data_IF_268924861351
#
_entry.id   IF_268924861351
#
_cell.length_a   1.000
_cell.length_b   1.000
_cell.length_c   1.000
_cell.angle_alpha   90.00
_cell.angle_beta   90.00
_cell.angle_gamma   90.00
#
_symmetry.space_group_name_H-M   'P 1'
#
loop_
_entity.id
_entity.type
_entity.pdbx_description
1 polymer ?
#
# COMPACT_ATOMS: atom_id res chain seq x y z
N UNK A 1 25.16 12.92 -70.79
CA UNK A 1 24.89 13.92 -69.26
C UNK A 1 25.02 12.95 -68.02
N UNK A 2 25.57 13.18 -66.99
CA UNK A 2 25.70 11.93 -65.88
C UNK A 2 24.98 12.49 -64.67
N UNK A 3 23.94 12.33 -63.79
CA UNK A 3 24.09 12.46 -62.56
C UNK A 3 24.59 13.17 -61.89
N UNK A 4 23.73 14.24 -60.96
CA UNK A 4 23.84 13.90 -59.46
C UNK A 4 22.43 14.23 -58.64
N UNK A 5 21.56 13.59 -58.16
CA UNK A 5 20.82 14.19 -56.90
C UNK A 5 21.08 13.49 -56.03
N UNK A 6 21.11 15.04 -55.15
CA UNK A 6 21.55 14.93 -53.40
C UNK A 6 20.55 14.97 -53.12
N UNK A 7 20.38 13.53 -52.21
CA UNK A 7 19.36 12.95 -50.90
C UNK A 7 19.67 13.68 -50.04
N UNK A 8 18.79 15.00 -49.78
CA UNK A 8 19.04 15.19 -47.79
C UNK A 8 18.47 14.45 -47.02
N UNK A 9 19.27 13.47 -46.11
CA UNK A 9 18.53 13.43 -45.41
C UNK A 9 18.97 13.94 -44.17
N UNK A 10 17.22 14.55 -43.65
CA UNK A 10 16.99 14.92 -42.52
C UNK A 10 17.16 14.34 -41.14
N UNK A 11 18.01 14.69 -40.53
CA UNK A 11 18.12 14.28 -39.63
C UNK A 11 16.80 14.37 -38.08
N UNK A 12 15.66 13.87 -38.50
CA UNK A 12 14.93 14.43 -37.11
C UNK A 12 15.53 14.24 -35.99
N UNK A 13 16.02 15.09 -35.12
CA UNK A 13 16.30 14.35 -33.77
C UNK A 13 14.86 13.67 -33.20
N UNK A 14 15.49 12.40 -32.71
CA UNK A 14 14.78 11.44 -32.19
C UNK A 14 13.49 12.27 -30.87
N UNK A 15 12.78 12.45 -30.82
CA UNK A 15 12.13 12.26 -29.42
C UNK A 15 12.10 11.33 -28.61
N UNK A 16 13.16 11.46 -28.11
CA UNK A 16 13.18 10.57 -27.01
C UNK A 16 12.19 10.42 -25.78
N UNK A 17 10.84 9.65 -26.04
CA UNK A 17 9.44 9.68 -24.64
C UNK A 17 10.68 9.16 -23.75
N UNK A 18 10.52 10.19 -22.70
CA UNK A 18 10.76 9.51 -21.37
C UNK A 18 10.40 8.27 -20.93
N UNK A 19 11.15 7.06 -20.90
CA UNK A 19 10.43 5.84 -20.43
C UNK A 19 10.02 6.19 -19.25
N UNK A 20 8.58 5.73 -19.22
CA UNK A 20 7.44 6.28 -17.85
C UNK A 20 8.03 5.30 -16.97
N UNK A 21 8.23 5.88 -15.51
CA UNK A 21 8.11 4.97 -14.72
C UNK A 21 7.04 3.86 -13.87
N UNK A 22 7.22 2.85 -13.89
CA UNK A 22 5.95 1.99 -13.60
C UNK A 22 6.17 2.20 -11.66
N UNK A 23 5.28 2.24 -11.23
CA UNK A 23 5.00 2.32 -9.55
C UNK A 23 4.17 1.06 -9.23
N UNK A 24 4.89 0.01 -8.49
CA UNK A 24 4.11 -1.09 -8.01
C UNK A 24 3.54 -0.25 -6.04
N UNK A 25 2.51 -0.50 -6.28
CA UNK A 25 2.21 0.14 -4.68
C UNK A 25 1.21 -0.62 -3.94
N UNK A 26 1.27 -0.57 -2.69
CA UNK A 26 0.42 -1.09 -1.80
C UNK A 26 -1.15 -0.20 -1.88
N UNK A 27 -1.75 -0.99 -1.70
CA UNK A 27 -3.40 -0.69 -2.56
C UNK A 27 -3.71 0.76 -1.15
N UNK A 28 -3.16 0.60 0.16
CA UNK A 28 -3.95 2.09 0.73
C UNK A 28 -3.04 3.40 0.40
N UNK A 29 -2.41 3.38 -0.44
CA UNK A 29 -1.29 4.46 -0.95
C UNK A 29 -2.27 4.86 -2.39
N UNK A 30 -3.59 4.53 -2.51
CA UNK A 30 -3.88 4.82 -3.79
C UNK A 30 -4.45 6.17 -4.21
N UNK A 31 -4.58 6.94 -2.96
CA UNK A 31 -4.98 8.31 -3.55
C UNK A 31 -3.76 9.31 -3.12
N UNK A 32 -3.16 9.38 -2.27
CA UNK A 32 -1.57 10.16 -2.08
C UNK A 32 -0.84 9.95 -4.06
N UNK A 33 -0.49 8.51 -4.12
CA UNK A 33 0.14 8.69 -5.66
C UNK A 33 -0.70 8.92 -6.78
N UNK A 34 -1.75 8.58 -6.45
CA UNK A 34 -2.76 9.28 -8.03
C UNK A 34 -2.55 10.63 -7.59
N UNK A 35 -2.44 11.63 -6.71
CA UNK A 35 -2.31 12.71 -6.76
C UNK A 35 -0.93 13.22 -7.30
N UNK A 36 -0.34 12.38 -6.76
CA UNK A 36 1.50 12.60 -7.60
C UNK A 36 1.53 12.16 -8.59
N UNK A 37 0.62 11.43 -9.45
CA UNK A 37 0.72 10.95 -10.93
C UNK A 37 0.19 12.03 -11.41
N UNK A 38 -0.97 12.68 -10.95
CA UNK A 38 -1.09 13.44 -11.88
C UNK A 38 -0.47 15.23 -12.13
N UNK A 39 0.98 15.31 -11.37
CA UNK A 39 1.82 15.89 -12.13
C UNK A 39 3.26 15.50 -12.55
N UNK A 40 3.45 14.35 -12.54
CA UNK A 40 4.36 13.48 -12.97
C UNK A 40 3.34 12.65 -14.18
N UNK A 41 3.18 13.31 -15.72
CA UNK A 41 2.61 12.15 -16.47
C UNK A 41 3.37 11.13 -17.24
N UNK A 42 4.42 10.90 -16.83
CA UNK A 42 5.52 9.92 -17.29
C UNK A 42 5.40 8.85 -15.96
N UNK A 43 4.41 8.46 -15.06
CA UNK A 43 4.19 7.86 -13.91
C UNK A 43 3.15 6.93 -14.23
N UNK A 44 3.23 5.49 -13.83
CA UNK A 44 1.80 4.52 -13.89
C UNK A 44 2.42 4.03 -12.84
N UNK A 45 0.52 4.18 -11.80
CA UNK A 45 0.82 3.23 -10.50
C UNK A 45 -0.19 1.93 -10.55
N UNK A 46 0.39 0.56 -10.42
CA UNK A 46 -0.14 -0.29 -10.33
C UNK A 46 -0.36 -0.84 -9.02
N UNK A 47 -1.80 -1.08 -8.69
CA UNK A 47 -2.10 -1.19 -6.92
C UNK A 47 -2.43 -2.72 -6.63
N UNK A 48 -2.05 -3.28 -5.52
CA UNK A 48 -2.39 -4.54 -4.97
C UNK A 48 -2.10 -4.41 -3.50
N UNK A 49 -2.49 -5.70 -2.84
CA UNK A 49 -2.17 -6.31 -2.06
C UNK A 49 -0.53 -6.28 -1.78
N UNK A 50 0.39 -5.60 -0.73
CA UNK A 50 2.18 -6.11 -0.66
C UNK A 50 2.43 -7.08 -1.44
N UNK A 51 2.07 -8.50 -0.59
CA UNK A 51 2.90 -9.69 -1.42
C UNK A 51 2.02 -10.14 -2.44
N UNK A 52 1.17 -9.82 -2.88
CA UNK A 52 0.85 -10.21 -4.78
C UNK A 52 1.78 -9.29 -5.44
N UNK A 53 2.11 -8.19 -5.06
CA UNK A 53 3.16 -7.02 -6.03
C UNK A 53 4.34 -7.62 -5.98
N UNK A 54 5.02 -8.21 -4.47
CA UNK A 54 5.92 -8.26 -4.34
C UNK A 54 6.75 -9.96 -5.01
N UNK A 55 5.46 -10.67 -5.11
CA UNK A 55 5.82 -12.14 -5.94
C UNK A 55 5.27 -11.85 -7.44
N UNK A 56 4.64 -10.36 -7.90
CA UNK A 56 4.74 -10.39 -9.74
C UNK A 56 6.41 -9.64 -9.43
N UNK A 57 6.97 -8.86 -8.85
CA UNK A 57 8.11 -8.08 -9.17
C UNK A 57 9.23 -9.12 -9.13
N UNK A 58 9.05 -10.17 -8.14
CA UNK A 58 9.75 -11.57 -7.92
C UNK A 58 9.86 -12.62 -9.48
N UNK A 59 8.44 -12.19 -9.78
CA UNK A 59 8.38 -12.76 -11.04
C UNK A 59 8.83 -12.55 -12.44
N UNK A 60 9.23 -11.05 -12.14
CA UNK A 60 9.75 -10.39 -13.64
C UNK A 60 8.56 -9.47 -14.06
N UNK A 61 7.34 -9.21 -13.47
CA UNK A 61 6.76 -7.92 -14.10
C UNK A 61 7.73 -6.52 -13.94
N UNK A 62 7.24 -5.76 -14.87
CA UNK A 62 7.62 -4.43 -14.93
C UNK A 62 7.64 -3.41 -14.18
N UNK A 63 7.95 -3.70 -12.97
CA UNK A 63 7.79 -2.45 -11.97
C UNK A 63 9.29 -1.61 -11.94
N UNK A 64 9.50 -0.39 -11.95
CA UNK A 64 10.61 -0.27 -11.81
C UNK A 64 11.02 0.69 -10.39
N UNK A 65 9.67 1.27 -9.08
CA UNK A 65 9.52 1.40 -8.02
C UNK A 65 8.61 0.45 -7.22
N UNK A 66 8.88 -0.18 -5.97
CA UNK A 66 7.98 -1.00 -5.44
C UNK A 66 7.92 0.29 -4.35
N UNK A 67 6.50 0.30 -3.60
CA UNK A 67 6.10 0.76 -2.41
C UNK A 67 4.97 -0.08 -1.86
N UNK A 68 5.81 -1.08 -0.65
CA UNK A 68 5.58 -2.02 -0.17
C UNK A 68 4.72 -1.63 1.59
N UNK A 69 3.52 -1.97 2.39
CA UNK A 69 3.65 -1.63 3.34
C UNK A 69 3.90 -2.90 4.74
N UNK A 70 4.64 -3.74 4.45
CA UNK A 70 5.62 -4.57 5.60
C UNK A 70 7.03 -4.99 4.98
N UNK A 71 7.64 -4.77 6.27
CA UNK A 71 9.12 -5.48 5.64
C UNK A 71 9.74 -6.80 5.18
N UNK A 72 9.12 -7.35 5.58
CA UNK A 72 9.57 -8.59 5.29
C UNK A 72 8.87 -8.86 3.23
N UNK A 73 8.34 -8.39 2.84
CA UNK A 73 7.86 -8.27 1.48
C UNK A 73 9.07 -7.40 0.86
N UNK A 74 9.48 -6.69 1.21
CA UNK A 74 10.84 -5.68 1.30
C UNK A 74 12.14 -6.61 1.34
N UNK A 75 12.25 -7.14 2.22
CA UNK A 75 13.07 -8.21 2.60
C UNK A 75 13.12 -9.74 1.71
N UNK A 76 12.14 -9.91 1.11
CA UNK A 76 11.94 -11.18 0.09
C UNK A 76 12.36 -10.51 -0.98
N UNK A 77 12.10 -9.32 -1.60
CA UNK A 77 12.54 -8.94 -2.77
C UNK A 77 14.21 -8.48 -2.97
N UNK A 78 14.38 -7.88 -1.65
CA UNK A 78 16.09 -7.68 -1.42
C UNK A 78 16.66 -9.23 -1.65
N UNK A 79 16.40 -10.11 -1.25
CA UNK A 79 16.99 -11.44 -1.06
C UNK A 79 16.85 -12.05 -2.33
N UNK A 80 15.78 -12.03 -3.02
CA UNK A 80 15.59 -12.04 -4.38
C UNK A 80 16.61 -11.33 -5.37
N UNK A 81 17.54 -10.45 -5.05
CA UNK A 81 18.71 -9.85 -5.62
C UNK A 81 17.60 -8.97 -7.02
N UNK A 82 16.66 -8.54 -6.77
CA UNK A 82 15.88 -7.91 -7.86
C UNK A 82 15.10 -6.30 -7.87
N UNK A 83 16.28 -5.89 -6.70
CA UNK A 83 16.56 -4.06 -6.10
C UNK A 83 17.66 -3.98 -6.55
N UNK A 84 17.95 -2.72 -6.54
CA UNK A 84 19.05 -1.53 -6.74
C UNK A 84 19.43 -1.53 -5.45
N UNK A 85 20.90 -1.87 -4.96
CA UNK A 85 21.46 -1.76 -3.60
C UNK A 85 21.64 -0.56 -3.01
N UNK A 86 21.44 -0.55 -1.77
CA UNK A 86 20.93 0.72 -1.19
C UNK A 86 19.48 1.37 -1.66
N UNK A 87 18.86 1.36 -2.68
CA UNK A 87 17.73 2.37 -3.21
C UNK A 87 16.64 2.06 -1.75
N UNK A 88 16.53 0.79 -0.68
CA UNK A 88 15.49 0.90 0.08
C UNK A 88 15.58 1.97 0.84
N UNK A 89 14.36 2.30 1.30
CA UNK A 89 14.19 3.49 2.20
C UNK A 89 13.09 2.93 3.32
N UNK A 90 12.82 3.33 4.26
CA UNK A 90 11.29 3.69 5.15
C UNK A 90 10.97 5.05 4.47
N UNK A 91 9.61 5.02 3.97
CA UNK A 91 8.91 6.56 3.63
C UNK A 91 7.76 6.98 4.74
N UNK A 92 7.27 5.52 4.94
CA UNK A 92 5.99 6.32 5.65
C UNK A 92 5.43 5.56 6.80
N UNK A 93 4.66 5.68 7.92
CA UNK A 93 4.07 5.14 8.81
C UNK A 93 2.37 4.89 8.86
N UNK A 94 2.34 4.30 9.75
CA UNK A 94 0.41 4.21 9.83
C UNK A 94 -0.19 3.39 11.01
N UNK A 95 -1.26 3.51 11.20
CA UNK A 95 -2.01 2.42 12.38
C UNK A 95 -2.94 1.67 11.72
N UNK A 96 -3.08 0.45 12.19
CA UNK A 96 -4.57 -0.12 12.55
C UNK A 96 -5.49 -0.13 13.33
N UNK A 97 -6.92 0.24 12.46
CA UNK A 97 -7.62 0.42 13.29
C UNK A 97 -9.18 -0.45 12.60
N UNK A 98 -9.88 -0.51 13.56
CA UNK A 98 -11.21 -1.07 13.44
C UNK A 98 -12.17 0.03 13.23
N UNK A 99 -12.94 -0.38 11.65
CA UNK A 99 -13.68 0.37 11.17
C UNK A 99 -15.01 -0.53 11.51
N UNK A 100 -16.39 0.70 11.03
CA UNK A 100 -17.89 0.04 10.84
C UNK A 100 -18.08 1.10 10.91
N UNK A 101 -19.89 0.92 10.03
CA UNK A 101 -20.56 2.22 9.76
C UNK A 101 -20.78 3.06 10.63
N UNK A 102 -20.93 4.48 10.19
CA UNK A 102 -21.26 5.36 10.76
C UNK A 102 -21.83 5.40 12.39
N UNK A 103 -23.30 4.46 12.14
CA UNK A 103 -24.13 4.90 13.58
C UNK A 103 -23.24 3.88 14.58
N UNK A 104 -21.93 3.24 14.39
CA UNK A 104 -21.96 1.97 15.41
C UNK A 104 -21.21 2.46 16.27
N UNK A 105 -21.57 2.45 17.17
CA UNK A 105 -21.02 2.80 18.67
C UNK A 105 -19.10 2.29 18.95
N UNK A 106 -18.15 3.09 19.25
CA UNK A 106 -17.05 3.08 20.16
C UNK A 106 -17.23 1.59 20.55
N UNK A 107 -16.01 0.64 20.08
CA UNK A 107 -15.58 -0.76 20.93
C UNK A 107 -14.47 -1.05 21.45
N UNK A 108 -14.69 -1.17 22.71
CA UNK A 108 -13.19 -1.62 23.43
C UNK A 108 -12.52 -3.03 22.83
N UNK A 109 -11.66 -2.84 23.09
CA UNK A 109 -10.63 -3.68 22.45
C UNK A 109 -10.97 -5.32 23.37
N UNK A 110 -12.11 -6.07 23.64
CA UNK A 110 -11.96 -6.75 24.30
C UNK A 110 -12.75 -8.11 23.89
N UNK A 111 -12.94 -9.59 23.84
CA UNK A 111 -13.46 -10.40 23.32
C UNK A 111 -14.81 -10.28 23.15
N UNK A 112 -15.70 -10.17 24.20
CA UNK A 112 -16.79 -9.53 24.04
C UNK A 112 -17.67 -8.84 23.26
N UNK A 113 -17.01 -7.56 22.90
CA UNK A 113 -17.88 -6.56 22.50
C UNK A 113 -16.83 -6.56 21.04
N UNK A 114 -16.26 -7.72 20.65
CA UNK A 114 -15.91 -8.08 19.32
C UNK A 114 -16.93 -9.10 18.96
N UNK A 115 -17.17 -9.83 19.31
CA UNK A 115 -17.77 -10.50 19.20
C UNK A 115 -19.15 -10.30 19.01
N UNK A 116 -19.66 -9.12 20.16
CA UNK A 116 -21.37 -8.98 20.15
C UNK A 116 -21.04 -7.50 18.69
N UNK A 117 -20.39 -6.78 18.58
CA UNK A 117 -20.16 -6.47 17.38
C UNK A 117 -20.22 -6.90 15.89
N UNK A 118 -19.52 -7.90 15.65
CA UNK A 118 -19.87 -9.37 14.84
C UNK A 118 -21.56 -9.58 14.60
N UNK A 119 -21.80 -9.39 16.00
CA UNK A 119 -23.54 -10.39 15.64
C UNK A 119 -23.63 -11.76 15.62
N UNK A 120 -24.54 -12.76 15.20
CA UNK A 120 -23.99 -14.20 15.34
C UNK A 120 -23.44 -14.27 14.13
N UNK A 121 -23.78 -13.91 13.12
CA UNK A 121 -23.11 -14.88 11.27
C UNK A 121 -22.54 -13.62 10.50
N UNK A 122 -21.98 -12.44 11.41
CA UNK A 122 -20.91 -11.30 10.98
C UNK A 122 -19.60 -12.25 11.11
N UNK A 123 -19.05 -11.51 10.02
CA UNK A 123 -17.18 -11.88 10.09
C UNK A 123 -16.58 -10.53 9.84
N UNK A 124 -15.32 -10.17 10.50
CA UNK A 124 -14.39 -9.38 10.40
C UNK A 124 -13.86 -9.10 9.37
N UNK A 125 -14.70 -8.55 8.20
CA UNK A 125 -13.42 -8.26 6.87
C UNK A 125 -11.98 -7.82 7.49
N UNK A 126 -10.48 -8.04 6.71
CA UNK A 126 -9.48 -8.14 7.34
C UNK A 126 -8.63 -8.64 5.87
N UNK A 127 -7.37 -8.09 5.36
CA UNK A 127 -6.73 -8.46 4.22
C UNK A 127 -6.50 -10.05 5.31
N UNK A 128 -5.75 -10.89 3.81
CA UNK A 128 -5.37 -12.00 4.10
C UNK A 128 -4.22 -11.99 4.96
N UNK A 129 -4.03 -12.72 6.05
CA UNK A 129 -3.56 -12.86 7.59
C UNK A 129 -2.32 -12.98 7.15
N UNK A 130 -2.11 -14.35 6.39
CA UNK A 130 -0.39 -14.72 6.27
C UNK A 130 0.34 -14.12 5.05
N UNK A 131 -0.57 -12.73 4.29
CA UNK A 131 0.43 -12.25 3.39
C UNK A 131 0.17 -10.86 2.81
N UNK A 132 -1.20 -10.14 3.24
CA UNK A 132 -1.73 -9.05 3.16
C UNK A 132 -0.94 -7.94 4.31
N UNK A 133 -0.15 -6.90 4.18
CA UNK A 133 0.06 -6.63 5.05
C UNK A 133 -1.13 -5.93 6.46
N UNK A 134 -1.75 -5.02 5.70
CA UNK A 134 -2.70 -4.88 6.88
C UNK A 134 -3.50 -6.26 7.77
N UNK A 135 -3.92 -7.41 7.17
CA UNK A 135 -4.06 -8.61 7.59
C UNK A 135 -2.94 -9.47 8.82
N UNK A 136 -1.68 -9.17 8.64
CA UNK A 136 -0.62 -9.73 9.10
C UNK A 136 -0.63 -8.38 10.41
N UNK A 137 -0.48 -7.49 10.31
CA UNK A 137 -0.49 -6.52 10.97
C UNK A 137 -1.97 -6.87 12.17
N UNK A 138 -2.92 -6.72 11.90
CA UNK A 138 -4.19 -7.23 12.54
C UNK A 138 -4.49 -8.51 13.07
N UNK A 139 -3.57 -9.44 12.36
CA UNK A 139 -3.51 -11.11 13.40
C UNK A 139 -2.40 -10.57 14.57
N UNK A 140 -1.22 -9.93 13.77
CA UNK A 140 -0.17 -10.01 15.83
C UNK A 140 -1.11 -9.09 16.50
N UNK A 141 -1.69 -7.76 16.43
CA UNK A 141 -2.50 -6.82 17.07
C UNK A 141 -3.89 -7.79 18.14
N UNK A 142 -4.30 -8.55 17.39
CA UNK A 142 -5.64 -9.33 17.65
C UNK A 142 -4.82 -10.73 18.90
N UNK A 143 -3.56 -10.92 18.19
CA UNK A 143 -2.76 -12.00 19.16
C UNK A 143 -2.44 -11.32 20.11
N UNK A 144 -1.67 -10.12 20.14
CA UNK A 144 -1.02 -9.42 21.26
C UNK A 144 -2.16 -9.46 22.56
N UNK A 145 -3.14 -8.74 21.93
CA UNK A 145 -4.42 -8.43 23.30
C UNK A 145 -5.44 -9.65 23.27
N UNK A 146 -4.49 -10.98 22.95
CA UNK A 146 -5.76 -12.07 23.46
C UNK A 146 -6.97 -11.75 22.73
N UNK A 147 -7.25 -11.13 21.68
CA UNK A 147 -8.58 -11.11 20.69
C UNK A 147 -8.45 -11.95 19.62
N UNK A 148 -7.77 -12.95 19.42
CA UNK A 148 -7.42 -13.40 17.88
C UNK A 148 -8.19 -14.69 18.29
N UNK A 149 -8.68 -15.63 19.39
CA UNK A 149 -9.49 -16.59 19.14
C UNK A 149 -11.06 -16.04 19.11
N UNK A 150 -10.95 -15.48 19.33
CA UNK A 150 -12.62 -14.77 19.04
C UNK A 150 -13.37 -14.30 17.54
N UNK A 151 -12.28 -13.95 16.96
CA UNK A 151 -12.76 -14.02 15.90
C UNK A 151 -11.58 -14.86 14.86
N UNK A 152 -11.07 -15.40 15.16
CA UNK A 152 -10.46 -16.31 13.75
C UNK A 152 -10.98 -17.56 12.69
N UNK A 153 -12.36 -17.68 13.57
CA UNK A 153 -12.89 -18.46 12.46
C UNK A 153 -14.26 -18.06 12.08
N UNK A 154 -13.90 -16.43 12.42
CA UNK A 154 -14.75 -15.34 11.87
C UNK A 154 -14.52 -14.55 10.93
N UNK A 155 -13.23 -15.07 9.84
CA UNK A 155 -12.24 -13.84 9.20
C UNK A 155 -13.68 -13.53 7.73
N UNK A 156 -13.22 -12.26 7.19
CA UNK A 156 -13.61 -12.57 5.94
C UNK A 156 -12.16 -11.76 5.04
N UNK A 157 -10.96 -12.86 5.22
CA UNK A 157 -10.05 -12.39 4.09
C UNK A 157 -10.01 -11.97 3.13
N UNK A 158 -9.65 -10.28 2.73
CA UNK A 158 -9.40 -10.18 1.52
C UNK A 158 -7.74 -10.10 1.13
N UNK A 159 -7.58 -10.05 -0.53
CA UNK A 159 -5.94 -9.86 -1.40
C UNK A 159 -5.80 -8.49 -0.83
N UNK A 160 -6.74 -7.51 -0.68
CA UNK A 160 -6.33 -6.20 -0.24
C UNK A 160 -6.46 -5.48 0.75
N UNK A 161 -6.24 -4.69 1.68
CA UNK A 161 -7.07 -4.12 2.81
C UNK A 161 -7.90 -3.34 2.15
N UNK A 162 -7.71 -2.14 1.09
CA UNK A 162 -9.05 -1.80 0.50
C UNK A 162 -10.21 -2.53 -0.25
N UNK A 163 -10.20 -4.03 -0.17
CA UNK A 163 -11.06 -4.97 -0.66
C UNK A 163 -11.53 -5.13 0.89
N UNK A 164 -10.95 -5.32 1.85
CA UNK A 164 -11.81 -5.49 3.19
C UNK A 164 -12.37 -3.96 3.56
N UNK A 165 -11.83 -3.27 3.55
CA UNK A 165 -12.67 -1.95 3.69
C UNK A 165 -14.07 -1.83 2.74
N UNK A 166 -14.07 -2.27 1.74
CA UNK A 166 -14.95 -2.12 0.84
C UNK A 166 -16.03 -2.91 0.75
N UNK A 167 -15.62 -4.42 1.88
CA UNK A 167 -16.96 -4.79 2.33
C UNK A 167 -17.62 -4.58 3.62
N UNK A 168 -16.80 -4.03 4.10
CA UNK A 168 -17.79 -2.80 5.47
C UNK A 168 -18.64 -2.00 5.01
N UNK A 169 -17.78 -1.17 3.43
CA UNK A 169 -18.42 0.02 2.96
C UNK A 169 -20.10 -0.23 2.27
N UNK A 170 -19.82 -1.80 1.81
CA UNK A 170 -21.26 -2.93 1.34
C UNK A 170 -22.24 -3.21 2.26
N UNK A 171 -21.63 -3.02 3.57
CA UNK A 171 -22.40 -3.89 4.25
C UNK A 171 -22.16 -5.25 4.15
N UNK A 172 -21.45 -5.73 3.62
CA UNK A 172 -21.10 -7.67 3.78
C UNK A 172 -20.11 -7.64 5.16
N UNK A 173 -19.50 -6.91 5.83
CA UNK A 173 -19.11 -7.34 6.83
C UNK A 173 -19.50 -6.06 7.95
N UNK A 174 -19.73 -6.52 9.25
CA UNK A 174 -20.05 -5.37 10.10
C UNK A 174 -18.75 -4.44 10.72
N UNK A 175 -17.61 -5.17 10.77
CA UNK A 175 -16.29 -4.53 11.33
C UNK A 175 -15.80 -4.82 10.29
N UNK A 176 -14.52 -4.21 9.97
CA UNK A 176 -13.26 -4.01 9.00
C UNK A 176 -11.72 -3.95 10.17
N UNK A 177 -10.76 -4.75 9.61
CA UNK A 177 -9.79 -4.33 10.29
C UNK A 177 -8.73 -3.91 8.96
N UNK A 178 -8.22 -2.12 8.71
CA UNK A 178 -7.81 -1.55 8.31
C UNK A 178 -6.96 -0.85 8.56
N UNK A 179 -6.35 0.35 7.41
CA UNK A 179 -5.60 1.60 8.08
C UNK A 179 -5.89 2.73 8.76
N UNK A 180 -5.59 3.25 9.30
CA UNK A 180 -6.24 4.80 9.50
C UNK A 180 -6.47 5.62 8.36
N UNK A 181 -5.19 5.53 7.51
CA UNK A 181 -5.82 5.75 6.47
C UNK A 181 -6.80 5.34 5.88
N UNK A 182 -6.99 4.56 5.70
CA UNK A 182 -8.22 3.93 4.60
C UNK A 182 -9.66 4.22 4.92
N UNK A 183 -9.86 4.44 6.58
CA UNK A 183 -10.97 4.99 7.36
C UNK A 183 -10.92 6.34 6.70
N UNK A 184 -9.96 6.98 6.23
CA UNK A 184 -10.25 8.43 5.89
C UNK A 184 -10.54 8.96 4.25
N UNK A 185 -10.42 7.22 3.63
CA UNK A 185 -11.32 7.98 1.95
C UNK A 185 -12.37 7.46 2.09
N UNK A 186 -12.89 6.80 3.10
CA UNK A 186 -14.51 6.26 3.03
C UNK A 186 -15.36 6.73 3.70
N UNK A 187 -16.08 8.01 3.44
CA UNK A 187 -16.75 8.97 4.59
C UNK A 187 -18.26 7.81 5.13
N UNK A 188 -18.31 6.85 4.64
CA UNK A 188 -19.82 6.19 4.98
C UNK A 188 -19.44 5.02 5.99
N UNK A 189 -18.00 5.16 6.46
CA UNK A 189 -17.20 4.45 7.88
C UNK A 189 -16.96 5.55 8.81
N UNK A 190 -16.35 5.08 9.57
CA UNK A 190 -15.62 5.57 11.09
C UNK A 190 -14.86 4.52 11.71
N UNK A 191 -13.65 5.17 12.09
CA UNK A 191 -13.22 4.22 13.32
C UNK A 191 -14.21 3.89 14.88
N UNK A 192 -13.86 3.01 15.24
CA UNK A 192 -14.31 2.31 16.15
C UNK A 192 -13.64 1.59 17.52
N UNK A 193 -12.57 1.47 16.85
CA UNK A 193 -11.70 1.31 17.68
C UNK A 193 -9.67 1.37 17.21
N UNK A 194 -9.45 1.87 17.86
CA UNK A 194 -7.76 2.08 17.74
C UNK A 194 -6.86 0.98 18.05
N UNK A 195 -5.87 0.39 17.51
CA UNK A 195 -5.03 -0.77 17.96
C UNK A 195 -3.58 -0.02 18.97
N UNK A 196 -3.55 -0.86 20.12
CA UNK A 196 -2.47 -0.18 20.83
C UNK A 196 -0.86 -0.25 19.63
N UNK A 197 -0.08 1.16 19.54
CA UNK A 197 1.14 0.71 19.03
C UNK A 197 1.75 -0.89 19.19
N UNK A 198 1.99 -0.77 20.37
CA UNK A 198 2.47 -2.09 20.72
C UNK A 198 2.13 -3.60 20.85
N UNK A 199 1.06 -3.49 20.06
CA UNK A 199 0.51 -4.51 19.99
C UNK A 199 0.53 -5.68 18.22
N UNK A 200 1.80 -4.71 17.85
CA UNK A 200 1.96 -5.34 16.47
C UNK A 200 3.30 -4.35 16.21
N UNK A 201 3.85 -5.06 15.35
CA UNK A 201 5.07 -4.17 14.54
C UNK A 201 5.13 -2.71 14.14
N UNK A 202 6.33 -2.15 14.04
CA UNK A 202 5.58 -1.18 13.10
C UNK A 202 5.65 -0.86 12.07
N UNK A 203 4.36 -0.20 11.45
CA UNK A 203 4.08 -0.37 10.08
C UNK A 203 4.67 1.02 8.79
N UNK A 204 5.82 -0.13 8.24
CA UNK A 204 6.68 0.74 7.87
C UNK A 204 6.08 0.42 6.13
N UNK A 205 6.07 1.74 5.28
CA UNK A 205 5.70 1.79 3.79
C UNK A 205 7.34 2.19 3.32
N UNK A 206 8.32 1.31 3.01
CA UNK A 206 9.28 0.73 2.90
C UNK A 206 9.17 1.06 0.93
N UNK A 207 10.02 1.83 0.13
CA UNK A 207 9.95 2.05 -0.83
C UNK A 207 11.38 1.52 -1.67
N UNK A 208 11.84 1.25 -2.50
CA UNK A 208 12.77 0.79 -3.10
C UNK A 208 12.94 0.71 -4.96
N UNK A 209 14.07 0.82 -5.33
CA UNK A 209 14.47 0.85 -7.01
C UNK A 209 14.34 -0.58 -7.61
N UNK A 210 14.00 -1.13 -8.09
CA UNK A 210 13.75 -2.39 -8.81
C UNK A 210 14.54 -2.50 -10.08
N UNK A 211 15.57 -3.34 -10.17
CA UNK A 211 16.67 -3.21 -11.04
C UNK A 211 16.21 -3.45 -12.76
N UNK A 212 16.75 -2.68 -14.00
CA UNK A 212 16.09 -2.60 -14.50
C UNK A 212 16.41 -1.55 -15.65
N UNK A 213 16.04 -1.09 -16.53
CA UNK A 213 16.22 0.18 -18.01
C UNK A 213 16.39 1.41 -17.40
N UNK A 214 15.13 1.98 -16.31
CA UNK A 214 14.90 2.85 -15.97
C UNK A 214 15.43 3.46 -14.42
N UNK A 215 16.29 2.90 -13.98
CA UNK A 215 16.75 2.98 -12.37
C UNK A 215 16.98 4.02 -12.16
N UNK A 216 17.51 5.07 -12.82
CA UNK A 216 18.24 6.39 -13.00
C UNK A 216 16.51 7.31 -12.91
N UNK A 217 15.47 6.83 -13.80
CA UNK A 217 14.39 7.66 -13.55
C UNK A 217 13.50 7.27 -12.39
N UNK A 218 13.21 6.08 -11.49
CA UNK A 218 12.94 5.48 -11.16
C UNK A 218 13.75 5.60 -9.16
N UNK A 219 14.88 5.90 -9.29
CA UNK A 219 15.41 6.81 -8.28
C UNK A 219 15.17 8.62 -8.30
N UNK A 220 15.08 8.69 -9.37
CA UNK A 220 14.73 10.68 -9.43
C UNK A 220 13.16 10.34 -8.66
N UNK A 221 12.16 9.55 -8.99
CA UNK A 221 11.14 9.38 -8.51
C UNK A 221 10.91 9.56 -6.80
N UNK A 222 11.75 8.38 -6.52
CA UNK A 222 11.62 7.90 -5.31
C UNK A 222 12.57 9.04 -4.33
N UNK A 223 13.21 10.04 -4.82
CA UNK A 223 13.92 10.90 -4.06
C UNK A 223 12.96 11.91 -3.92
N UNK A 224 11.86 12.54 -5.48
CA UNK A 224 10.85 13.59 -5.38
C UNK A 224 10.18 12.84 -4.21
N UNK A 225 9.35 11.61 -3.72
CA UNK A 225 8.34 11.00 -2.96
C UNK A 225 9.05 11.40 -1.35
N UNK A 226 10.56 11.31 -1.51
CA UNK A 226 10.74 11.44 0.09
C UNK A 226 11.20 12.91 0.62
N UNK A 227 11.07 14.05 -0.56
CA UNK A 227 10.70 15.42 -0.37
C UNK A 227 9.84 15.85 0.12
N UNK A 228 9.78 17.14 0.84
CA UNK A 228 9.02 17.60 1.67
C UNK A 228 7.59 17.77 0.84
N UNK A 229 7.75 18.32 -0.43
CA UNK A 229 6.44 18.14 -1.34
C UNK A 229 5.89 16.99 -1.82
N UNK A 230 7.06 15.88 -1.80
CA UNK A 230 6.44 14.54 -2.07
C UNK A 230 5.66 14.21 -0.89
N UNK A 231 6.14 14.19 0.28
CA UNK A 231 5.34 13.74 1.60
C UNK A 231 4.08 14.38 1.56
N UNK A 232 3.70 15.91 1.77
CA UNK A 232 2.34 16.67 1.72
C UNK A 232 1.45 15.83 1.54
N UNK A 233 1.43 15.06 0.07
CA UNK A 233 0.22 14.23 -0.17
C UNK A 233 0.04 13.31 0.60
N UNK A 234 0.88 12.50 0.85
CA UNK A 234 0.72 11.34 2.18
C UNK A 234 0.23 11.80 3.22
N UNK A 235 1.13 12.92 4.11
CA UNK A 235 0.26 13.52 5.39
C UNK A 235 -0.86 13.93 5.06
N UNK A 236 -1.24 14.56 3.79
CA UNK A 236 -2.77 15.14 3.89
C UNK A 236 -3.59 13.69 3.66
N UNK A 237 -3.03 13.09 3.07
CA UNK A 237 -4.18 11.74 3.20
C UNK A 237 -4.13 10.93 4.84
N UNK A 238 -3.22 11.32 5.64
CA UNK A 238 -3.20 11.12 7.07
C UNK A 238 -1.91 10.14 7.37
N UNK A 239 -1.55 10.09 6.32
CA UNK A 239 0.26 8.52 6.54
C UNK A 239 0.79 9.70 7.44
N UNK A 240 1.91 9.22 8.52
CA UNK A 240 2.90 9.47 9.00
C UNK A 240 4.19 9.18 8.77
N UNK A 241 5.20 10.34 8.91
CA UNK A 241 6.69 9.98 8.29
C UNK A 241 7.09 9.09 8.66
N UNK A 242 7.94 8.03 8.34
CA UNK A 242 8.57 6.85 8.81
C UNK A 242 9.67 6.94 10.32
N UNK A 243 8.81 5.98 11.22
CA UNK A 243 9.26 6.18 12.40
C UNK A 243 8.55 7.49 13.85
N UNK A 244 7.29 7.21 12.72
CA UNK A 244 6.33 8.36 13.52
C UNK A 244 5.35 7.36 14.15
N UNK A 245 4.70 7.22 15.65
CA UNK A 245 3.62 7.20 15.82
C UNK A 245 2.37 6.92 15.12
#
# INVERSE_FOLDING_TARGET
MKHLFALLLSLLPGLTAAQGVTVFAAASLKEPLDQIALTQPDVTVTYAGSGTLARQVMAGAPADLVVLAHPDWMDALEQDDVLVPGSRVDLLSNEIVLVAPQETPALDLTPGALTDALGPDGRLAIGLTASVPAGIYGREALLSLGLWDAVSNRLAETDSVRSALALVARGEAPLGLVYATDARVEPTLKVVARFPQGSHAPILYQAAVVRGENEDAAQALLRALQSPEGLTAFVGAGFLPAGQP
#
